data_IF_361842273486
#
_entry.id   IF_361842273486
#
_cell.length_a   1.000
_cell.length_b   1.000
_cell.length_c   1.000
_cell.angle_alpha   90.00
_cell.angle_beta   90.00
_cell.angle_gamma   90.00
#
_symmetry.space_group_name_H-M   'P 1'
#
loop_
_entity.id
_entity.type
_entity.pdbx_description
1 polymer ?
#
# COMPACT_ATOMS: atom_id res chain seq x y z
N UNK A 1 76.40 30.95 89.00
CA UNK A 1 75.86 30.88 88.29
C UNK A 1 76.36 31.56 86.97
N UNK A 2 76.65 31.08 86.05
CA UNK A 2 77.66 31.67 84.53
C UNK A 2 77.30 31.44 83.18
N UNK A 3 77.32 32.45 82.83
CA UNK A 3 77.51 33.25 81.27
C UNK A 3 75.97 33.12 80.07
N UNK A 4 75.93 33.43 78.82
CA UNK A 4 76.47 34.60 78.35
C UNK A 4 75.76 34.58 77.32
N UNK A 5 75.73 35.52 76.17
CA UNK A 5 75.75 35.94 74.76
C UNK A 5 74.60 36.46 74.58
N UNK A 6 74.40 37.48 73.65
CA UNK A 6 74.50 37.61 72.47
C UNK A 6 73.80 37.34 71.36
N UNK A 7 72.25 37.95 70.73
CA UNK A 7 72.30 38.20 69.14
C UNK A 7 70.83 39.28 69.00
N UNK A 8 70.95 40.00 68.34
CA UNK A 8 70.86 41.22 66.82
C UNK A 8 69.95 40.46 66.23
N UNK A 9 68.81 41.41 65.92
CA UNK A 9 68.33 42.33 64.68
C UNK A 9 67.11 42.01 64.46
N UNK A 10 66.11 42.32 63.38
CA UNK A 10 65.15 43.40 63.62
C UNK A 10 63.76 42.75 63.27
N UNK A 11 62.38 42.97 63.74
CA UNK A 11 61.13 42.49 63.19
C UNK A 11 60.61 43.80 62.22
N UNK A 12 61.12 43.47 61.06
CA UNK A 12 60.34 43.99 59.87
C UNK A 12 58.87 43.35 59.83
N UNK A 13 58.00 44.22 60.31
CA UNK A 13 56.22 44.55 60.23
C UNK A 13 56.01 45.22 59.63
N UNK A 14 54.81 45.02 58.51
CA UNK A 14 54.24 46.45 57.88
C UNK A 14 54.39 47.54 57.13
N UNK A 15 54.81 46.93 55.50
CA UNK A 15 53.99 47.24 54.09
C UNK A 15 54.56 46.25 52.93
N UNK A 16 53.52 45.46 53.08
CA UNK A 16 53.34 44.76 51.66
C UNK A 16 51.61 45.08 50.85
N UNK A 17 52.43 46.03 49.93
CA UNK A 17 51.57 46.74 48.93
C UNK A 17 50.70 45.76 48.30
N UNK A 18 48.89 46.03 48.47
CA UNK A 18 48.04 46.60 47.78
C UNK A 18 48.80 45.83 46.13
N UNK A 19 48.69 44.75 45.42
CA UNK A 19 48.99 43.77 44.39
C UNK A 19 47.52 43.00 43.88
N UNK A 20 46.47 44.05 43.70
CA UNK A 20 44.98 43.52 43.14
C UNK A 20 45.74 42.32 41.75
N UNK A 21 45.46 40.96 42.18
CA UNK A 21 45.24 40.38 41.09
C UNK A 21 44.02 39.29 41.87
N UNK A 22 42.94 40.05 41.75
CA UNK A 22 41.99 39.35 41.55
C UNK A 22 41.49 39.44 40.28
N UNK A 23 42.21 38.18 39.91
CA UNK A 23 41.55 36.90 38.75
C UNK A 23 40.53 37.40 38.51
N UNK A 24 39.38 37.96 37.65
CA UNK A 24 38.15 38.02 37.75
C UNK A 24 37.18 36.68 38.10
N UNK A 25 36.39 36.42 38.30
CA UNK A 25 36.00 34.91 38.79
C UNK A 25 35.12 34.64 37.53
N UNK A 26 35.11 35.65 36.50
CA UNK A 26 34.50 35.77 35.21
C UNK A 26 35.46 35.36 33.91
N UNK A 27 36.03 33.98 33.70
CA UNK A 27 35.65 33.19 32.21
C UNK A 27 35.68 31.84 32.38
N UNK A 28 34.90 30.91 33.37
CA UNK A 28 35.39 29.24 33.33
C UNK A 28 34.00 29.21 31.73
N UNK A 29 34.54 29.37 31.09
CA UNK A 29 33.71 29.86 29.78
C UNK A 29 32.94 28.54 29.09
N UNK A 30 32.09 27.73 29.53
CA UNK A 30 31.42 26.90 29.12
C UNK A 30 30.85 26.76 27.87
N UNK A 31 31.23 26.24 26.43
CA UNK A 31 31.27 26.52 25.13
C UNK A 31 30.23 25.34 24.32
N UNK A 32 29.15 25.56 24.35
CA UNK A 32 28.82 25.25 23.16
C UNK A 32 28.43 25.52 21.56
N UNK A 33 28.73 24.81 20.71
CA UNK A 33 28.74 24.68 19.39
C UNK A 33 28.62 24.34 18.17
N UNK A 34 28.39 24.23 16.93
CA UNK A 34 27.93 23.15 16.14
C UNK A 34 28.26 23.49 14.89
N UNK A 35 27.38 22.65 13.58
CA UNK A 35 26.99 22.84 12.59
C UNK A 35 25.48 22.22 12.27
N UNK A 36 24.89 23.11 11.63
CA UNK A 36 23.54 22.84 11.01
C UNK A 36 23.77 22.51 9.08
N UNK A 37 23.61 21.16 8.67
CA UNK A 37 23.64 20.98 7.30
C UNK A 37 22.70 20.76 7.03
N UNK A 38 21.88 20.39 5.96
CA UNK A 38 20.85 19.47 4.92
C UNK A 38 21.60 17.76 5.10
N UNK A 39 20.39 16.76 4.47
CA UNK A 39 20.97 15.59 4.30
C UNK A 39 21.70 15.59 2.91
N UNK A 40 22.29 16.58 2.24
CA UNK A 40 22.94 16.91 1.12
C UNK A 40 24.80 16.81 1.59
N UNK A 41 24.59 17.55 2.63
CA UNK A 41 25.47 18.06 3.59
C UNK A 41 25.77 19.88 3.68
N UNK A 42 24.90 20.44 2.65
CA UNK A 42 25.13 21.77 2.52
C UNK A 42 24.67 22.24 3.83
N UNK A 43 25.42 24.01 4.17
CA UNK A 43 25.40 24.32 5.57
C UNK A 43 23.82 24.93 5.68
N UNK A 44 22.63 24.71 6.28
CA UNK A 44 21.95 25.56 6.61
C UNK A 44 22.08 26.79 7.46
N UNK A 45 21.77 28.43 6.99
CA UNK A 45 22.00 29.48 7.15
C UNK A 45 20.75 29.90 8.11
N UNK A 46 21.14 30.72 8.70
CA UNK A 46 20.27 31.03 9.99
C UNK A 46 18.57 30.63 10.29
N UNK A 47 19.40 29.29 10.70
CA UNK A 47 18.80 27.90 11.42
C UNK A 47 18.74 28.60 12.95
N UNK A 48 17.40 28.35 13.68
CA UNK A 48 17.36 28.96 15.36
C UNK A 48 17.98 27.99 15.88
N UNK A 49 18.97 27.84 16.73
CA UNK A 49 19.55 26.98 18.16
C UNK A 49 18.91 27.49 19.00
N UNK A 50 18.12 26.68 19.93
CA UNK A 50 17.72 27.03 21.58
C UNK A 50 18.37 26.11 22.12
N UNK A 51 18.61 26.75 23.14
CA UNK A 51 19.86 25.73 24.33
C UNK A 51 19.23 26.02 25.58
N UNK A 52 18.26 25.02 26.37
CA UNK A 52 17.50 25.07 26.98
C UNK A 52 17.86 24.40 28.12
N UNK A 53 18.19 24.45 29.63
CA UNK A 53 18.25 23.63 30.58
C UNK A 53 17.42 23.10 30.98
N UNK A 54 17.39 21.62 31.14
CA UNK A 54 16.60 20.71 31.65
C UNK A 54 16.89 20.60 32.79
N UNK A 55 17.75 20.97 33.66
CA UNK A 55 17.21 21.05 34.79
C UNK A 55 16.99 22.09 35.99
N UNK A 56 17.50 22.82 35.28
CA UNK A 56 16.95 24.70 35.85
C UNK A 56 16.59 25.01 34.30
N UNK A 57 15.65 26.03 34.65
CA UNK A 57 14.24 27.03 33.58
C UNK A 57 15.85 27.91 33.49
N UNK A 58 16.59 27.42 32.07
CA UNK A 58 17.15 28.64 31.41
C UNK A 58 17.24 28.56 29.92
N UNK A 59 17.20 30.04 29.38
CA UNK A 59 17.42 29.24 27.65
C UNK A 59 18.06 30.32 27.35
N UNK A 60 18.85 29.91 26.40
CA UNK A 60 19.65 30.87 25.58
C UNK A 60 19.51 30.70 24.06
N UNK A 61 19.24 31.80 23.24
CA UNK A 61 19.21 31.84 21.76
C UNK A 61 20.49 32.18 20.69
N UNK A 62 20.56 31.29 19.88
CA UNK A 62 21.63 31.66 18.88
C UNK A 62 20.97 31.32 17.28
N UNK A 63 21.79 31.62 16.22
CA UNK A 63 21.46 31.52 14.86
C UNK A 63 22.94 30.75 14.43
N UNK A 64 22.50 29.74 13.02
CA UNK A 64 23.76 29.55 12.52
C UNK A 64 24.43 30.30 11.63
N UNK A 65 25.55 30.96 11.32
CA UNK A 65 25.86 32.28 10.40
C UNK A 65 25.91 31.23 8.76
N UNK A 66 26.76 31.63 8.03
CA UNK A 66 26.46 31.08 6.35
C UNK A 66 27.26 29.84 5.90
N UNK A 67 28.02 29.43 7.07
CA UNK A 67 28.96 28.23 6.97
C UNK A 67 27.86 27.27 7.35
N UNK A 68 26.51 27.57 8.58
CA UNK A 68 25.45 26.53 8.95
C UNK A 68 26.28 26.83 10.22
N UNK A 69 27.32 26.94 10.71
CA UNK A 69 28.39 27.12 12.07
C UNK A 69 27.46 27.85 13.14
N UNK A 70 27.16 27.68 14.55
CA UNK A 70 26.73 28.27 15.26
C UNK A 70 27.75 27.85 17.08
N UNK A 71 28.03 29.35 17.85
CA UNK A 71 28.62 29.17 19.32
C UNK A 71 27.50 29.96 20.05
N UNK A 72 27.66 29.60 20.94
CA UNK A 72 27.41 30.05 22.61
C UNK A 72 27.75 29.82 23.79
N UNK A 73 28.64 30.94 23.60
CA UNK A 73 29.39 31.06 25.51
C UNK A 73 28.78 31.33 26.70
N UNK A 74 29.63 31.04 27.55
CA UNK A 74 29.41 31.86 29.42
C UNK A 74 27.50 30.71 29.50
N UNK A 75 27.62 29.21 29.10
CA UNK A 75 26.58 28.09 29.76
C UNK A 75 27.19 28.34 30.78
N UNK A 76 26.25 27.96 31.68
CA UNK A 76 27.04 27.82 33.49
C UNK A 76 26.38 26.20 33.46
N UNK A 77 27.31 26.28 34.87
CA UNK A 77 26.85 23.85 34.69
C UNK A 77 25.36 23.71 35.04
N UNK A 78 25.04 22.23 34.33
CA UNK A 78 23.82 22.07 34.05
C UNK A 78 23.73 21.35 32.91
N UNK A 79 22.49 20.58 33.11
CA UNK A 79 22.15 19.77 31.87
C UNK A 79 21.43 20.43 30.78
N UNK A 80 21.45 20.46 29.44
CA UNK A 80 21.02 21.24 28.60
C UNK A 80 20.77 20.52 27.23
N UNK A 81 19.61 20.55 26.68
CA UNK A 81 19.12 20.24 25.42
C UNK A 81 19.43 21.28 24.48
N UNK A 82 19.66 20.89 23.18
CA UNK A 82 20.08 22.00 22.08
C UNK A 82 18.84 21.60 21.25
N UNK A 83 18.10 22.63 20.41
CA UNK A 83 17.16 22.23 19.50
C UNK A 83 17.37 23.54 18.65
N UNK A 84 17.14 22.54 17.50
CA UNK A 84 17.33 23.77 16.02
C UNK A 84 15.67 23.58 14.98
N UNK A 85 15.88 24.68 14.74
CA UNK A 85 14.64 24.97 13.52
C UNK A 85 14.92 25.91 12.89
N UNK A 86 14.75 25.44 11.40
CA UNK A 86 14.88 25.89 10.09
C UNK A 86 13.85 25.97 9.42
N UNK A 87 13.53 26.85 8.61
CA UNK A 87 12.17 27.30 7.70
C UNK A 87 11.90 25.80 6.51
N UNK A 88 11.56 25.20 6.13
CA UNK A 88 11.86 23.88 5.41
C UNK A 88 11.86 22.91 5.67
N UNK A 89 12.09 23.18 6.97
CA UNK A 89 13.36 22.01 7.56
C UNK A 89 12.45 21.13 8.91
N UNK A 90 12.68 19.77 9.03
CA UNK A 90 12.42 19.37 10.67
C UNK A 90 12.87 19.94 11.47
N UNK A 91 12.30 19.69 12.55
CA UNK A 91 13.12 20.39 13.71
C UNK A 91 14.13 18.95 14.41
N UNK A 92 15.03 19.90 14.91
CA UNK A 92 15.98 18.50 15.34
C UNK A 92 16.32 18.71 17.12
N UNK A 93 16.74 17.91 17.68
CA UNK A 93 17.60 18.25 19.48
C UNK A 93 18.70 17.10 19.76
N UNK A 94 19.49 17.55 20.42
CA UNK A 94 19.94 16.70 20.81
C UNK A 94 20.09 17.32 22.28
N UNK A 95 19.83 16.24 23.79
CA UNK A 95 19.96 15.94 25.11
C UNK A 95 20.90 15.34 25.90
N UNK A 96 21.28 15.87 27.26
CA UNK A 96 21.71 15.23 28.04
C UNK A 96 23.30 15.89 27.76
N UNK A 97 22.89 17.08 27.44
CA UNK A 97 24.61 17.72 26.85
C UNK A 97 25.28 18.65 28.56
N UNK A 98 26.09 17.81 28.84
CA UNK A 98 26.68 18.59 29.83
C UNK A 98 28.15 19.26 29.69
N UNK A 99 27.62 20.33 29.73
CA UNK A 99 29.17 21.41 28.73
C UNK A 99 30.55 22.00 29.88
N UNK A 100 31.58 21.24 29.83
CA UNK A 100 32.81 21.35 30.09
C UNK A 100 33.07 22.40 30.25
N UNK A 101 34.21 22.89 31.27
CA UNK A 101 35.54 23.90 30.76
C UNK A 101 36.32 23.41 30.08
N UNK A 102 36.82 22.00 30.51
CA UNK A 102 37.90 21.62 29.84
C UNK A 102 38.20 21.57 28.31
N UNK A 103 36.84 20.98 27.58
CA UNK A 103 36.65 21.07 26.21
C UNK A 103 35.31 21.78 25.91
N UNK A 104 35.24 21.96 25.19
CA UNK A 104 33.95 22.45 24.37
C UNK A 104 32.88 21.24 23.67
N UNK A 105 31.27 21.27 23.76
CA UNK A 105 30.86 20.78 23.62
C UNK A 105 30.49 21.06 22.62
N UNK A 106 30.32 20.02 21.61
CA UNK A 106 29.92 19.95 19.86
C UNK A 106 28.88 19.42 19.62
N UNK A 107 27.64 19.74 18.80
CA UNK A 107 26.57 19.71 18.31
C UNK A 107 26.62 19.23 17.05
N UNK A 108 26.35 18.43 16.27
CA UNK A 108 25.81 18.73 14.69
C UNK A 108 24.74 18.20 14.22
N UNK A 109 24.00 18.80 13.76
CA UNK A 109 22.66 18.79 13.16
C UNK A 109 22.55 18.34 11.58
N UNK A 110 21.98 17.50 11.48
CA UNK A 110 21.65 17.35 9.82
C UNK A 110 20.35 17.26 9.99
N UNK A 111 19.02 17.97 9.40
CA UNK A 111 18.18 18.60 8.96
C UNK A 111 17.85 17.92 7.79
N UNK A 112 16.59 17.09 7.81
CA UNK A 112 15.67 16.62 6.62
C UNK A 112 14.41 17.74 6.34
N UNK A 113 14.11 18.05 5.01
CA UNK A 113 13.55 18.62 4.78
C UNK A 113 11.73 18.47 5.09
N UNK A 114 11.37 19.32 5.35
CA UNK A 114 9.62 19.02 6.05
C UNK A 114 9.46 20.09 6.76
N UNK A 115 8.34 20.09 7.08
CA UNK A 115 7.28 21.28 7.97
C UNK A 115 7.63 21.51 9.30
N UNK A 116 7.70 22.51 10.04
CA UNK A 116 8.04 22.65 11.15
C UNK A 116 6.71 21.98 12.24
N UNK A 117 7.58 21.19 13.14
CA UNK A 117 6.64 20.26 13.78
C UNK A 117 6.98 20.38 15.12
N UNK A 118 5.95 20.27 16.22
CA UNK A 118 6.27 20.12 17.78
C UNK A 118 7.24 18.92 17.82
N UNK A 119 8.04 18.90 18.94
CA UNK A 119 9.00 17.55 18.97
C UNK A 119 8.51 17.04 20.48
N UNK A 120 8.32 15.36 20.75
CA UNK A 120 7.95 14.52 21.37
C UNK A 120 7.89 15.75 22.74
N UNK A 121 9.06 16.62 23.26
CA UNK A 121 8.16 17.24 24.43
C UNK A 121 7.68 18.61 24.81
N UNK A 122 8.03 18.59 24.03
CA UNK A 122 7.11 19.98 23.40
C UNK A 122 5.59 19.71 23.27
N UNK A 123 5.23 18.62 23.58
CA UNK A 123 3.50 18.03 23.03
C UNK A 123 3.05 18.27 24.80
N UNK A 124 1.97 18.74 25.08
CA UNK A 124 1.06 18.65 25.96
C UNK A 124 0.81 16.96 26.17
N UNK A 125 0.43 16.83 27.75
CA UNK A 125 -0.05 15.18 27.72
C UNK A 125 -1.02 15.05 27.17
N UNK A 126 -1.82 15.72 26.48
CA UNK A 126 -3.15 15.76 25.78
C UNK A 126 -2.54 15.42 24.28
N UNK A 127 -2.09 16.17 23.99
CA UNK A 127 -1.91 15.45 22.13
C UNK A 127 -1.02 14.61 22.12
N UNK A 128 0.16 13.93 23.20
CA UNK A 128 0.81 13.32 23.03
C UNK A 128 -0.34 11.51 23.57
N UNK A 129 -1.63 11.94 24.07
CA UNK A 129 -2.23 11.00 24.03
C UNK A 129 -3.17 11.07 22.37
N UNK A 130 -3.56 12.00 22.41
CA UNK A 130 -3.99 11.77 20.78
C UNK A 130 -3.04 11.39 19.65
N UNK A 131 -1.54 12.02 19.49
CA UNK A 131 -0.90 11.03 18.98
C UNK A 131 -0.59 9.23 18.94
N UNK A 132 -1.32 9.21 20.30
CA UNK A 132 -0.62 8.12 20.85
C UNK A 132 -1.52 6.95 19.65
N UNK A 133 -3.37 7.52 19.99
CA UNK A 133 -4.61 6.87 19.87
C UNK A 133 -4.41 7.05 17.86
N UNK A 134 -3.99 8.06 17.95
CA UNK A 134 -4.02 8.17 16.09
C UNK A 134 -2.74 6.77 15.65
N UNK A 135 -2.23 7.12 15.83
CA UNK A 135 -0.18 5.62 15.80
C UNK A 135 -0.81 4.18 15.98
N UNK A 136 -2.22 4.19 17.16
CA UNK A 136 -2.62 2.65 17.30
C UNK A 136 -3.75 2.93 16.45
N UNK A 137 -4.95 3.43 15.96
CA UNK A 137 -5.81 3.44 15.14
C UNK A 137 -4.80 3.10 14.04
N UNK A 138 -3.53 3.79 13.25
CA UNK A 138 -3.11 3.61 11.95
C UNK A 138 -2.32 2.04 11.72
N UNK A 139 -1.86 1.77 13.07
CA UNK A 139 -1.16 0.22 13.22
C UNK A 139 -2.50 -0.66 13.10
N UNK A 140 -3.42 -0.33 13.91
CA UNK A 140 -4.62 -1.55 13.75
C UNK A 140 -5.06 -1.76 12.58
N UNK A 141 -5.39 -0.63 11.64
CA UNK A 141 -6.03 -0.28 10.27
C UNK A 141 -4.90 -1.12 9.29
N UNK A 142 -3.42 -1.12 9.38
CA UNK A 142 -2.59 -1.47 8.91
C UNK A 142 -2.23 -3.14 8.89
N UNK A 143 -2.61 -3.57 10.30
CA UNK A 143 -2.81 -4.77 10.44
C UNK A 143 -4.12 -5.43 10.20
N UNK A 144 -5.02 -4.50 10.40
CA UNK A 144 -6.56 -5.49 9.79
C UNK A 144 -6.45 -5.34 8.38
N UNK A 145 -5.83 -4.50 7.38
CA UNK A 145 -5.74 -4.93 6.13
C UNK A 145 -4.38 -6.58 5.12
N UNK A 146 -3.95 -5.99 6.62
CA UNK A 146 -2.97 -7.44 6.49
C UNK A 146 -3.35 -8.84 6.77
N UNK A 147 -4.04 -8.66 7.97
CA UNK A 147 -4.66 -10.24 8.31
C UNK A 147 -5.80 -10.55 7.27
N UNK A 148 -6.62 -9.23 6.56
CA UNK A 148 -7.69 -9.19 5.59
C UNK A 148 -6.83 -10.02 4.13
N UNK A 149 -5.74 -9.52 3.86
CA UNK A 149 -5.16 -10.20 3.10
C UNK A 149 -4.16 -11.60 2.96
N UNK A 150 -4.18 -11.88 4.46
CA UNK A 150 -3.30 -13.03 4.51
C UNK A 150 -4.74 -14.36 4.53
N UNK A 151 -5.66 -14.08 5.06
CA UNK A 151 -7.00 -14.95 4.68
C UNK A 151 -7.93 -14.87 3.51
N UNK A 152 -7.28 -13.85 2.97
CA UNK A 152 -7.90 -13.82 1.13
C UNK A 152 -6.91 -14.83 0.58
N UNK A 153 -5.27 -15.08 1.10
CA UNK A 153 -4.42 -15.31 -0.26
C UNK A 153 -4.36 -17.16 0.40
N UNK A 154 -4.77 -17.43 1.90
CA UNK A 154 -5.29 -18.78 2.19
C UNK A 154 -6.52 -19.51 1.47
N UNK A 155 -7.90 -18.68 1.36
CA UNK A 155 -8.36 -18.98 1.01
C UNK A 155 -8.31 -19.21 -0.51
N UNK A 156 -7.89 -18.37 -1.32
CA UNK A 156 -7.54 -18.84 -2.62
C UNK A 156 -6.72 -19.71 -3.01
N UNK A 157 -5.94 -20.31 -1.97
CA UNK A 157 -5.08 -21.62 -2.16
C UNK A 157 -5.62 -22.57 -1.89
N UNK A 158 -6.67 -22.87 -0.57
CA UNK A 158 -7.43 -23.71 -0.61
C UNK A 158 -8.80 -24.05 -1.63
N UNK A 159 -9.07 -22.88 -1.87
CA UNK A 159 -9.85 -23.25 -3.43
C UNK A 159 -9.33 -23.65 -4.58
N UNK A 160 -7.82 -23.36 -4.93
CA UNK A 160 -7.15 -24.12 -5.86
C UNK A 160 -7.19 -25.78 -5.81
N UNK A 161 -7.05 -25.90 -4.44
CA UNK A 161 -6.88 -27.11 -3.71
C UNK A 161 -8.17 -28.31 -4.41
N UNK A 162 -9.07 -27.59 -4.46
CA UNK A 162 -10.54 -28.11 -4.28
C UNK A 162 -11.60 -27.87 -2.92
N UNK A 163 -10.93 -27.34 -2.19
CA UNK A 163 -11.66 -27.29 -0.59
C UNK A 163 -12.30 -26.04 -0.51
N UNK A 164 -13.50 -25.82 -1.40
CA UNK A 164 -13.96 -25.04 -1.13
C UNK A 164 -14.82 -24.79 -0.24
N UNK A 165 -15.33 -25.10 0.81
CA UNK A 165 -15.77 -25.28 2.17
C UNK A 165 -15.08 -24.29 3.02
N UNK A 166 -13.63 -25.10 3.24
CA UNK A 166 -12.58 -24.39 3.99
C UNK A 166 -11.78 -22.96 3.63
N UNK A 167 -12.22 -22.68 1.92
CA UNK A 167 -11.70 -21.75 1.75
C UNK A 167 -12.93 -20.37 1.78
N UNK A 168 -14.40 -21.02 1.85
CA UNK A 168 -15.19 -20.01 2.25
C UNK A 168 -15.17 -18.97 4.12
N UNK A 169 -14.82 -20.32 4.58
CA UNK A 169 -14.42 -19.80 5.90
C UNK A 169 -13.62 -18.80 6.18
N UNK A 170 -12.12 -19.20 5.06
CA UNK A 170 -10.97 -17.87 5.31
C UNK A 170 -11.58 -16.88 4.71
N UNK A 171 -12.04 -16.84 3.52
CA UNK A 171 -13.20 -15.46 2.79
C UNK A 171 -13.84 -14.96 4.28
N UNK A 172 -14.88 -15.54 4.64
CA UNK A 172 -15.66 -15.06 5.93
C UNK A 172 -14.93 -14.39 6.95
N UNK A 173 -13.49 -15.13 7.59
CA UNK A 173 -12.63 -14.45 8.24
C UNK A 173 -12.17 -13.05 7.77
N UNK A 174 -11.60 -12.69 6.50
CA UNK A 174 -11.53 -11.55 5.87
C UNK A 174 -12.17 -10.74 5.73
N UNK A 175 -13.47 -11.05 5.85
CA UNK A 175 -14.78 -10.06 5.17
C UNK A 175 -15.38 -9.49 6.83
N UNK A 176 -14.55 -10.41 8.00
CA UNK A 176 -15.13 -9.39 9.07
C UNK A 176 -14.39 -8.75 9.59
N UNK A 177 -12.94 -8.94 8.73
CA UNK A 177 -12.25 -7.40 9.29
C UNK A 177 -12.49 -6.37 8.22
N UNK A 178 -12.71 -6.57 7.01
CA UNK A 178 -13.25 -5.42 6.17
C UNK A 178 -14.05 -6.81 5.25
N UNK A 179 -15.04 -5.83 5.08
CA UNK A 179 -16.45 -5.85 4.22
C UNK A 179 -16.89 -5.50 2.75
N UNK A 180 -16.03 -4.41 3.05
CA UNK A 180 -15.76 -3.55 1.47
C UNK A 180 -14.59 -4.23 0.58
N UNK A 181 -14.80 -5.69 0.61
CA UNK A 181 -13.80 -6.08 -0.36
C UNK A 181 -14.46 -6.94 -1.65
N UNK A 182 -14.47 -6.50 -2.84
CA UNK A 182 -15.00 -6.86 -4.10
C UNK A 182 -14.69 -8.11 -4.22
N UNK A 183 -13.25 -8.51 -4.16
CA UNK A 183 -13.05 -10.03 -4.82
C UNK A 183 -12.78 -10.73 -3.74
N UNK A 184 -12.99 -10.75 -3.07
CA UNK A 184 -13.29 -11.64 -1.77
C UNK A 184 -14.84 -11.99 -2.35
N UNK A 185 -15.37 -11.31 -2.14
CA UNK A 185 -16.91 -11.46 -2.23
C UNK A 185 -17.10 -12.67 -3.80
N UNK A 186 -16.44 -12.28 -4.52
CA UNK A 186 -16.30 -12.70 -5.62
C UNK A 186 -15.97 -14.23 -5.70
N UNK A 187 -14.94 -14.49 -5.00
CA UNK A 187 -13.84 -15.45 -4.88
C UNK A 187 -14.84 -16.80 -3.95
N UNK A 188 -15.29 -15.96 -2.78
CA UNK A 188 -16.57 -16.78 -2.30
C UNK A 188 -17.64 -17.16 -3.41
N UNK A 189 -18.02 -16.49 -3.61
CA UNK A 189 -19.44 -16.69 -4.83
C UNK A 189 -18.76 -17.81 -6.06
N UNK A 190 -17.63 -17.81 -6.32
CA UNK A 190 -17.07 -18.57 -6.91
C UNK A 190 -16.94 -20.20 -6.38
N UNK A 191 -16.11 -20.53 -5.13
CA UNK A 191 -16.34 -21.16 -4.22
C UNK A 191 -17.86 -21.94 -4.11
N UNK A 192 -19.18 -21.12 -3.75
CA UNK A 192 -20.45 -21.35 -3.49
C UNK A 192 -20.75 -21.90 -4.93
N UNK A 193 -20.54 -21.56 -5.78
CA UNK A 193 -21.39 -21.89 -6.98
C UNK A 193 -20.85 -23.14 -7.24
N UNK A 194 -19.42 -23.64 -6.76
CA UNK A 194 -19.08 -24.89 -7.24
C UNK A 194 -19.28 -26.01 -6.25
N UNK A 195 -19.99 -25.54 -5.21
CA UNK A 195 -20.64 -26.20 -4.40
C UNK A 195 -22.19 -26.78 -4.85
N UNK A 196 -22.52 -25.85 -5.97
CA UNK A 196 -24.29 -25.72 -6.24
C UNK A 196 -25.07 -25.31 -5.02
N UNK A 197 -24.09 -24.19 -3.90
CA UNK A 197 -25.00 -23.30 -3.40
C UNK A 197 -25.33 -21.60 -4.01
N UNK A 198 -26.20 -22.51 -5.50
CA UNK A 198 -26.40 -21.05 -6.68
C UNK A 198 -26.96 -19.57 -6.03
N UNK A 199 -27.75 -19.95 -4.70
CA UNK A 199 -28.51 -18.61 -4.39
C UNK A 199 -27.31 -17.85 -3.48
N UNK A 200 -26.11 -18.13 -2.68
CA UNK A 200 -25.56 -18.13 -2.14
C UNK A 200 -24.64 -17.11 -3.18
N UNK A 201 -24.18 -18.03 -4.22
CA UNK A 201 -23.13 -17.43 -4.93
C UNK A 201 -23.84 -16.28 -5.61
N UNK A 202 -24.99 -16.23 -6.00
CA UNK A 202 -25.35 -15.27 -6.61
C UNK A 202 -25.82 -13.58 -5.44
N UNK A 203 -25.93 -13.98 -4.17
CA UNK A 203 -26.01 -12.66 -2.97
C UNK A 203 -24.62 -11.85 -3.02
N UNK A 204 -23.98 -13.15 -3.25
CA UNK A 204 -22.19 -12.66 -2.80
C UNK A 204 -21.63 -11.79 -4.32
N UNK A 205 -22.29 -12.61 -5.08
CA UNK A 205 -21.26 -11.70 -6.56
C UNK A 205 -22.72 -10.14 -7.01
N UNK A 206 -23.46 -10.02 -6.16
CA UNK A 206 -24.56 -8.46 -5.99
C UNK A 206 -23.54 -7.99 -5.11
N UNK A 207 -22.88 -8.25 -3.73
CA UNK A 207 -22.26 -7.14 -3.43
C UNK A 207 -21.28 -7.13 -3.70
N UNK A 208 -20.08 -8.03 -4.41
CA UNK A 208 -18.54 -7.87 -5.08
C UNK A 208 -19.34 -6.61 -6.40
N UNK A 209 -19.99 -6.73 -7.38
CA UNK A 209 -20.67 -5.80 -8.49
C UNK A 209 -21.55 -4.73 -7.19
N UNK A 210 -21.73 -4.22 -6.25
CA UNK A 210 -22.06 -2.97 -5.64
C UNK A 210 -20.88 -2.51 -5.28
N UNK A 211 -19.66 -3.25 -4.87
CA UNK A 211 -18.42 -2.42 -4.50
C UNK A 211 -17.81 -1.78 -5.64
N UNK A 212 -17.70 -2.71 -6.95
CA UNK A 212 -16.70 -2.80 -7.78
C UNK A 212 -18.05 -2.56 -9.40
N UNK A 213 -18.58 -1.83 -9.79
CA UNK A 213 -19.60 -1.87 -10.95
C UNK A 213 -19.36 -1.64 -11.75
N UNK A 214 -18.13 -1.29 -12.09
CA UNK A 214 -17.28 -0.80 -13.20
C UNK A 214 -16.12 -2.39 -13.72
N UNK A 215 -16.30 -3.73 -13.10
CA UNK A 215 -15.34 -4.44 -13.42
C UNK A 215 -15.96 -5.64 -14.28
N UNK A 216 -15.39 -5.17 -15.33
CA UNK A 216 -16.44 -6.44 -16.31
C UNK A 216 -16.44 -7.63 -16.08
N UNK A 217 -15.43 -8.29 -15.38
CA UNK A 217 -15.15 -9.95 -15.35
C UNK A 217 -16.52 -10.42 -13.92
N UNK A 218 -16.88 -9.43 -13.41
CA UNK A 218 -17.37 -9.79 -12.22
C UNK A 218 -19.01 -10.28 -13.23
N UNK A 219 -19.47 -9.10 -14.02
CA UNK A 219 -20.69 -9.53 -15.07
C UNK A 219 -20.37 -10.78 -16.04
N UNK A 220 -19.14 -11.04 -16.08
CA UNK A 220 -18.71 -12.63 -16.53
C UNK A 220 -19.27 -13.01 -15.85
N UNK A 221 -18.67 -13.40 -14.80
CA UNK A 221 -18.89 -14.65 -13.59
C UNK A 221 -20.25 -14.37 -13.50
N UNK A 222 -21.09 -13.65 -12.90
CA UNK A 222 -22.39 -13.60 -12.59
C UNK A 222 -22.90 -13.93 -13.85
N UNK A 223 -22.89 -13.60 -14.95
CA UNK A 223 -23.63 -14.43 -16.10
C UNK A 223 -23.25 -16.26 -16.22
N UNK A 224 -22.26 -16.34 -16.29
CA UNK A 224 -22.22 -17.86 -15.90
C UNK A 224 -22.97 -18.75 -14.58
N UNK A 225 -22.78 -17.90 -13.90
CA UNK A 225 -24.02 -18.22 -12.51
C UNK A 225 -25.55 -18.41 -13.05
N UNK A 226 -25.48 -17.12 -13.35
CA UNK A 226 -27.20 -17.24 -14.05
C UNK A 226 -27.27 -18.41 -14.91
N UNK A 227 -26.63 -18.51 -16.09
CA UNK A 227 -26.53 -19.52 -16.73
C UNK A 227 -26.65 -20.65 -15.93
N UNK A 228 -25.99 -21.44 -15.12
CA UNK A 228 -26.29 -22.37 -13.89
C UNK A 228 -27.08 -22.80 -13.33
N UNK A 229 -28.03 -21.15 -13.12
CA UNK A 229 -29.28 -21.11 -12.38
C UNK A 229 -30.87 -21.60 -13.41
N UNK A 230 -30.37 -21.58 -14.67
CA UNK A 230 -31.46 -21.75 -15.78
C UNK A 230 -31.81 -20.31 -16.01
N UNK A 231 -31.67 -19.02 -15.08
CA UNK A 231 -32.19 -17.71 -15.71
C UNK A 231 -31.51 -17.40 -16.74
N UNK A 232 -31.46 -17.78 -18.03
CA UNK A 232 -31.10 -17.75 -19.41
C UNK A 232 -30.90 -15.96 -20.02
N UNK A 233 -32.47 -15.76 -19.61
CA UNK A 233 -32.43 -14.09 -20.13
C UNK A 233 -31.41 -13.28 -19.09
N UNK A 234 -31.29 -13.31 -17.59
CA UNK A 234 -30.71 -12.52 -16.96
C UNK A 234 -29.03 -12.81 -17.58
N UNK A 235 -28.75 -13.92 -17.42
CA UNK A 235 -27.47 -14.89 -17.73
C UNK A 235 -26.96 -13.59 -19.35
N UNK A 236 -27.64 -13.28 -20.11
CA UNK A 236 -28.08 -13.00 -21.41
C UNK A 236 -27.45 -11.53 -21.10
N UNK A 237 -27.98 -11.26 -20.51
CA UNK A 237 -27.89 -9.45 -20.28
C UNK A 237 -26.91 -9.27 -19.24
N UNK A 238 -26.39 -10.12 -18.65
CA UNK A 238 -25.35 -10.06 -17.92
C UNK A 238 -23.44 -9.89 -19.11
N UNK A 239 -23.54 -11.32 -19.81
CA UNK A 239 -22.68 -11.09 -20.39
C UNK A 239 -22.81 -10.06 -21.44
N UNK A 240 -23.74 -9.65 -22.32
CA UNK A 240 -23.87 -8.32 -22.85
C UNK A 240 -23.25 -7.19 -22.33
N UNK A 241 -23.51 -7.12 -20.86
CA UNK A 241 -22.72 -5.87 -20.50
C UNK A 241 -21.68 -5.93 -20.28
N UNK A 242 -20.77 -7.16 -19.72
CA UNK A 242 -19.30 -7.50 -19.97
C UNK A 242 -18.93 -7.59 -21.33
N UNK A 243 -19.49 -7.43 -21.97
CA UNK A 243 -18.56 -7.49 -23.40
C UNK A 243 -18.67 -5.97 -24.03
N UNK A 244 -19.67 -4.92 -23.54
CA UNK A 244 -19.71 -3.72 -23.84
C UNK A 244 -18.76 -3.06 -22.84
N UNK A 245 -18.26 -3.71 -21.82
CA UNK A 245 -17.31 -2.95 -20.20
C UNK A 245 -16.08 -3.21 -21.14
N UNK A 246 -15.86 -4.64 -21.76
CA UNK A 246 -14.35 -4.71 -22.06
C UNK A 246 -14.35 -5.44 -23.54
N UNK A 247 -14.11 -4.47 -24.64
CA UNK A 247 -14.20 -5.33 -26.12
C UNK A 247 -13.42 -6.43 -26.01
N UNK A 248 -12.11 -6.35 -25.39
CA UNK A 248 -11.25 -7.10 -25.73
C UNK A 248 -11.54 -8.68 -25.20
N UNK A 249 -12.51 -8.57 -24.44
CA UNK A 249 -13.04 -10.02 -23.66
C UNK A 249 -14.47 -10.22 -24.12
N UNK A 250 -14.68 -9.46 -25.30
CA UNK A 250 -16.26 -9.13 -25.51
C UNK A 250 -16.61 -10.95 -26.68
N UNK A 251 -15.38 -11.35 -27.47
CA UNK A 251 -15.38 -12.27 -28.09
C UNK A 251 -15.66 -13.57 -26.32
N UNK A 252 -14.85 -13.99 -25.74
CA UNK A 252 -14.72 -14.95 -24.94
C UNK A 252 -16.78 -14.67 -24.12
N UNK A 253 -16.86 -12.95 -24.04
CA UNK A 253 -18.54 -13.33 -23.41
C UNK A 253 -19.96 -13.94 -24.33
N UNK A 254 -19.48 -13.15 -25.29
CA UNK A 254 -20.17 -13.98 -26.50
C UNK A 254 -20.69 -15.54 -26.84
N UNK A 255 -18.95 -16.08 -26.75
CA UNK A 255 -19.09 -17.20 -26.40
C UNK A 255 -19.41 -18.21 -25.77
N UNK A 256 -19.63 -17.65 -24.37
CA UNK A 256 -20.01 -18.06 -22.93
C UNK A 256 -21.57 -17.72 -23.25
N UNK A 257 -22.27 -16.77 -23.70
CA UNK A 257 -23.66 -16.29 -23.98
C UNK A 257 -23.99 -17.64 -25.28
N UNK A 258 -23.57 -17.88 -26.19
CA UNK A 258 -23.60 -18.98 -27.32
C UNK A 258 -23.90 -20.25 -26.56
N UNK A 259 -22.99 -21.15 -25.75
CA UNK A 259 -22.94 -21.83 -24.73
C UNK A 259 -24.08 -21.99 -23.74
N UNK A 260 -24.56 -20.65 -22.85
CA UNK A 260 -25.38 -20.78 -22.03
C UNK A 260 -26.60 -21.27 -23.04
N UNK A 261 -26.82 -20.63 -24.04
CA UNK A 261 -28.12 -20.60 -24.79
C UNK A 261 -28.49 -21.71 -25.62
N UNK A 262 -27.20 -22.36 -25.95
CA UNK A 262 -27.25 -24.21 -26.40
C UNK A 262 -27.83 -24.93 -25.16
N UNK A 263 -27.31 -24.95 -23.87
CA UNK A 263 -27.62 -25.45 -22.99
C UNK A 263 -29.41 -25.15 -22.47
N UNK A 264 -29.70 -24.13 -22.80
CA UNK A 264 -31.22 -23.96 -22.85
C UNK A 264 -31.97 -24.28 -24.10
N UNK A 265 -31.67 -25.22 -25.02
CA UNK A 265 -31.83 -25.94 -26.34
C UNK A 265 -32.37 -24.24 -27.06
N UNK A 266 -31.75 -23.12 -26.99
CA UNK A 266 -31.94 -21.69 -27.83
C UNK A 266 -30.76 -21.84 -28.79
N UNK A 267 -31.06 -22.82 -29.30
CA UNK A 267 -29.79 -22.93 -30.74
C UNK A 267 -29.96 -22.37 -31.97
N UNK A 268 -30.40 -20.98 -32.47
CA UNK A 268 -30.89 -20.54 -32.90
C UNK A 268 -30.30 -18.97 -32.62
N UNK A 269 -30.24 -18.44 -31.37
CA UNK A 269 -30.06 -17.39 -30.51
C UNK A 269 -28.51 -17.68 -30.52
N UNK A 270 -28.56 -18.64 -29.92
CA UNK A 270 -26.97 -19.30 -29.81
C UNK A 270 -26.14 -19.30 -30.42
N UNK A 271 -26.32 -19.62 -32.35
CA UNK A 271 -25.75 -19.58 -33.24
C UNK A 271 -25.14 -17.79 -33.88
N UNK A 272 -26.50 -16.78 -32.90
CA UNK A 272 -25.95 -15.51 -33.20
C UNK A 272 -25.22 -14.84 -32.18
N UNK A 273 -25.03 -15.63 -31.48
CA UNK A 273 -23.83 -15.21 -30.51
C UNK A 273 -22.70 -15.63 -30.67
N UNK A 274 -22.84 -16.95 -31.21
CA UNK A 274 -20.83 -17.38 -31.89
C UNK A 274 -20.95 -16.48 -32.75
N UNK A 275 -21.81 -16.26 -33.95
CA UNK A 275 -21.40 -14.86 -34.60
C UNK A 275 -20.94 -13.83 -34.34
N UNK A 276 -21.83 -13.25 -33.13
CA UNK A 276 -21.39 -12.30 -32.33
C UNK A 276 -19.55 -12.22 -31.79
N UNK A 277 -19.34 -13.58 -31.25
CA UNK A 277 -17.88 -13.75 -30.63
C UNK A 277 -16.68 -13.69 -31.66
N UNK A 278 -17.22 -14.56 -33.18
CA UNK A 278 -16.25 -14.24 -34.19
C UNK A 278 -16.21 -12.95 -34.76
N UNK A 279 -17.00 -12.01 -34.92
CA UNK A 279 -17.04 -10.74 -34.79
C UNK A 279 -16.44 -9.60 -33.83
N UNK A 280 -15.96 -10.08 -32.93
CA UNK A 280 -15.32 -9.48 -32.01
C UNK A 280 -14.17 -10.42 -31.66
N UNK A 281 -13.90 -11.32 -32.14
CA UNK A 281 -12.70 -12.14 -32.60
C UNK A 281 -12.49 -13.15 -33.51
N UNK A 282 -12.29 -12.44 -34.73
CA UNK A 282 -12.06 -13.11 -35.81
C UNK A 282 -11.36 -15.01 -35.61
N UNK A 283 -10.53 -14.71 -34.78
CA UNK A 283 -9.59 -15.96 -34.41
C UNK A 283 -10.05 -16.60 -33.14
N UNK A 284 -11.46 -16.64 -32.84
CA UNK A 284 -12.03 -17.72 -31.87
C UNK A 284 -12.20 -18.96 -32.13
N UNK A 285 -11.21 -19.75 -32.77
CA UNK A 285 -11.66 -21.05 -32.87
C UNK A 285 -12.77 -22.18 -32.54
N UNK A 286 -13.06 -22.06 -31.34
CA UNK A 286 -14.06 -22.38 -30.53
C UNK A 286 -15.54 -22.23 -30.88
N UNK A 287 -15.77 -21.02 -31.31
CA UNK A 287 -16.67 -19.94 -31.68
C UNK A 287 -17.36 -20.49 -33.27
N UNK A 288 -16.29 -20.90 -34.20
CA UNK A 288 -16.62 -21.29 -35.31
C UNK A 288 -17.11 -22.89 -35.29
N UNK A 289 -16.52 -23.75 -34.62
CA UNK A 289 -16.86 -24.95 -34.42
C UNK A 289 -18.07 -25.34 -33.49
N UNK A 290 -18.96 -24.21 -32.70
CA UNK A 290 -20.09 -24.15 -31.63
C UNK A 290 -21.36 -23.75 -33.04
N UNK A 291 -20.12 -22.67 -33.91
CA UNK A 291 -21.64 -22.19 -35.03
C UNK A 291 -22.00 -22.99 -35.68
N UNK A 292 -20.62 -23.65 -36.07
CA UNK A 292 -21.02 -24.87 -37.49
C UNK A 292 -22.04 -25.55 -36.75
N UNK A 293 -21.90 -26.59 -35.17
CA UNK A 293 -22.95 -26.90 -34.56
C UNK A 293 -24.33 -26.46 -34.80
N UNK A 294 -24.45 -25.54 -34.37
CA UNK A 294 -25.58 -25.02 -34.24
C UNK A 294 -26.81 -24.83 -35.49
N UNK A 295 -25.51 -24.85 -36.49
CA UNK A 295 -26.40 -24.17 -37.77
C UNK A 295 -26.47 -25.86 -38.51
N UNK A 296 -26.33 -27.09 -38.72
CA UNK A 296 -26.22 -28.11 -39.28
C UNK A 296 -27.25 -28.84 -39.24
N UNK A 297 -28.01 -28.61 -38.50
CA UNK A 297 -29.86 -28.72 -38.15
C UNK A 297 -30.74 -28.79 -39.36
N UNK A 298 -30.07 -27.47 -39.87
CA UNK A 298 -31.48 -26.44 -40.62
C UNK A 298 -30.66 -27.01 -42.26
N UNK A 299 -31.46 -27.22 -43.09
CA UNK A 299 -31.08 -27.41 -44.81
C UNK A 299 -30.74 -26.14 -44.98
N UNK A 300 -30.93 -25.00 -44.71
CA UNK A 300 -31.09 -23.80 -45.17
C UNK A 300 -29.90 -23.06 -44.41
N UNK A 301 -29.07 -23.76 -43.37
CA UNK A 301 -28.19 -22.96 -42.85
C UNK A 301 -26.50 -23.90 -42.82
N UNK A 302 -27.38 -25.04 -43.61
CA UNK A 302 -25.89 -26.29 -43.86
C UNK A 302 -24.82 -25.40 -44.51
N UNK A 303 -24.93 -24.32 -45.75
CA UNK A 303 -23.61 -23.79 -45.88
C UNK A 303 -22.75 -23.33 -45.85
N UNK A 304 -23.76 -22.42 -45.25
CA UNK A 304 -22.97 -21.53 -43.87
C UNK A 304 -22.49 -22.65 -42.47
N UNK A 305 -22.96 -23.77 -41.96
CA UNK A 305 -22.29 -24.72 -41.06
C UNK A 305 -20.81 -25.25 -41.44
N UNK A 306 -20.94 -25.54 -42.74
CA UNK A 306 -19.95 -25.80 -43.75
C UNK A 306 -18.44 -24.76 -43.54
N UNK A 307 -18.73 -23.98 -43.82
CA UNK A 307 -17.84 -22.55 -43.75
C UNK A 307 -17.29 -22.68 -42.31
N UNK A 308 -17.94 -22.60 -41.59
CA UNK A 308 -17.89 -22.29 -40.02
C UNK A 308 -16.97 -23.45 -39.83
N UNK A 309 -16.65 -25.03 -40.30
CA UNK A 309 -16.17 -25.62 -39.37
C UNK A 309 -14.97 -25.93 -40.29
N UNK A 310 -14.93 -25.42 -42.04
CA UNK A 310 -13.91 -25.35 -42.65
C UNK A 310 -12.79 -24.45 -41.55
N UNK A 311 -13.49 -22.68 -41.22
CA UNK A 311 -12.34 -22.19 -40.95
C UNK A 311 -11.84 -22.50 -39.35
N UNK A 312 -12.90 -23.16 -38.99
CA UNK A 312 -12.21 -24.19 -37.62
C UNK A 312 -11.08 -24.87 -37.65
N UNK A 313 -11.53 -25.59 -38.94
CA UNK A 313 -10.28 -26.59 -39.35
C UNK A 313 -8.66 -26.10 -39.54
N UNK A 314 -8.99 -24.78 -40.04
CA UNK A 314 -8.03 -24.00 -40.66
C UNK A 314 -7.07 -22.91 -39.53
N UNK A 315 -7.99 -22.77 -38.36
CA UNK A 315 -7.58 -22.22 -37.34
C UNK A 315 -7.38 -22.88 -36.05
N UNK A 316 -7.81 -24.26 -35.71
CA UNK A 316 -8.49 -24.87 -34.52
C UNK A 316 -7.20 -25.17 -34.30
N UNK A 317 -6.92 -26.09 -32.55
CA UNK A 317 -5.94 -26.81 -32.32
C UNK A 317 -6.06 -27.79 -31.62
N UNK A 318 -7.48 -28.24 -31.93
CA UNK A 318 -8.03 -29.67 -31.30
C UNK A 318 -7.72 -30.63 -32.23
N UNK A 319 -6.99 -31.49 -32.57
CA UNK A 319 -7.19 -32.54 -33.75
C UNK A 319 -8.53 -33.55 -33.47
N UNK A 320 -8.62 -34.09 -32.43
CA UNK A 320 -9.94 -34.59 -32.28
C UNK A 320 -11.00 -34.08 -33.20
N UNK A 321 -11.70 -32.61 -32.26
CA UNK A 321 -12.33 -31.71 -33.01
C UNK A 321 -12.34 -31.49 -34.60
N UNK A 322 -11.06 -31.56 -34.97
CA UNK A 322 -10.82 -31.37 -36.45
C UNK A 322 -11.07 -32.31 -37.16
N UNK A 323 -10.89 -33.00 -36.98
CA UNK A 323 -11.49 -34.74 -37.48
C UNK A 323 -12.68 -34.86 -37.22
N UNK A 324 -13.21 -34.90 -36.33
CA UNK A 324 -15.19 -34.48 -35.74
C UNK A 324 -15.60 -33.72 -37.14
N UNK A 325 -14.93 -32.40 -37.44
CA UNK A 325 -15.21 -31.49 -38.27
C UNK A 325 -15.30 -31.71 -39.84
N UNK A 326 -14.33 -32.62 -40.15
CA UNK A 326 -14.47 -33.10 -41.29
C UNK A 326 -15.37 -34.17 -41.58
N UNK A 327 -15.50 -34.87 -40.72
CA UNK A 327 -16.62 -35.81 -40.70
C UNK A 327 -18.09 -35.06 -40.96
N UNK A 328 -18.20 -34.46 -40.36
CA UNK A 328 -19.24 -33.44 -40.44
C UNK A 328 -19.82 -33.04 -41.49
N UNK A 329 -19.00 -32.16 -42.16
CA UNK A 329 -18.86 -31.61 -43.31
C UNK A 329 -18.91 -32.36 -44.60
N UNK A 330 -18.45 -33.52 -44.20
CA UNK A 330 -18.70 -34.93 -45.19
C UNK A 330 -20.19 -35.17 -45.30
N UNK A 331 -20.37 -35.65 -44.21
CA UNK A 331 -22.42 -35.61 -44.00
C UNK A 331 -23.01 -34.50 -44.38
N UNK A 332 -22.84 -33.07 -44.30
CA UNK A 332 -23.45 -32.08 -44.75
C UNK A 332 -23.69 -31.79 -45.88
N UNK A 333 -22.32 -32.29 -46.85
CA UNK A 333 -22.49 -32.17 -48.17
C UNK A 333 -23.72 -32.62 -49.28
N UNK A 334 -24.40 -32.07 -50.24
CA UNK A 334 -25.13 -32.75 -50.81
C UNK A 334 -24.49 -33.91 -51.69
N UNK A 335 -25.99 -35.11 -51.39
CA UNK A 335 -25.12 -36.38 -52.26
C UNK A 335 -25.29 -36.01 -53.75
#
# INVERSE_FOLDING_TARGET
MIRSIRRWVPLALSLILLTLALAPVWAQNRIIKGKVTDEKGEPIRGASIKIQGTDVKREYNTKTDKKGEYIYMGIPFGEYRVIVRAQGYRPDFAQGLRPSIAQDTEVNFTLKEGPDQKLSFELTPEEMQKLKEEVQKAEKQKQASAEVKAFFDNGLKLAAEGKYAEAIVEYDKALEKDSEQPYIHANKADALSRMDKLQEAYDEYQKAIALKPDDAAMFTNMGVLLGKMGKTAESQEAFKKAAGMNPAAAGQNFYNLGATLVNSGRTAEAAEAFKQAISADPNFAEAYYQLGLCLSGNPQTMPDAIKALEKYIQIGKNAEQMEVAKQLITALKPK
#
